data_IF_930409287421
#
_entry.id   IF_930409287421
#
_cell.length_a   1.000
_cell.length_b   1.000
_cell.length_c   1.000
_cell.angle_alpha   90.00
_cell.angle_beta   90.00
_cell.angle_gamma   90.00
#
_symmetry.space_group_name_H-M   'P 1'
#
loop_
_entity.id
_entity.type
_entity.pdbx_description
1 polymer ?
#
# COMPACT_ATOMS: atom_id res chain seq x y z
N UNK A 1 -17.70 6.40 -6.61
CA UNK A 1 -18.40 6.16 -8.38
C UNK A 1 -17.54 6.92 -8.53
N UNK A 2 -16.22 7.20 -9.85
CA UNK A 2 -16.21 8.76 -10.54
C UNK A 2 -17.05 8.91 -11.30
N UNK A 3 -18.15 9.72 -12.19
CA UNK A 3 -18.41 10.01 -13.18
C UNK A 3 -18.27 10.48 -14.01
N UNK A 4 -18.42 10.53 -15.12
CA UNK A 4 -17.68 11.00 -16.86
C UNK A 4 -18.75 10.79 -17.80
N UNK A 5 -18.64 11.95 -18.83
CA UNK A 5 -19.13 12.17 -19.52
C UNK A 5 -18.56 12.59 -20.69
N UNK A 6 -18.63 11.99 -22.34
CA UNK A 6 -18.11 12.36 -23.56
C UNK A 6 -18.53 13.39 -24.06
N UNK A 7 -17.22 14.43 -24.20
CA UNK A 7 -18.27 15.86 -24.69
C UNK A 7 -17.99 15.33 -26.57
N UNK A 8 -17.71 14.37 -27.14
CA UNK A 8 -17.55 13.69 -28.02
C UNK A 8 -18.91 12.62 -28.20
N UNK A 9 -19.82 12.57 -27.55
CA UNK A 9 -20.68 11.53 -27.60
C UNK A 9 -21.87 11.47 -29.25
N UNK A 10 -21.68 12.39 -29.41
CA UNK A 10 -22.11 12.06 -30.78
C UNK A 10 -21.53 11.81 -31.72
N UNK A 11 -20.15 11.49 -31.65
CA UNK A 11 -19.03 10.57 -32.57
C UNK A 11 -18.73 9.17 -32.00
N UNK A 12 -18.81 8.99 -30.94
CA UNK A 12 -18.48 8.09 -30.09
C UNK A 12 -19.84 7.84 -29.05
N UNK A 13 -20.73 7.37 -29.38
CA UNK A 13 -21.91 6.74 -28.62
C UNK A 13 -22.07 5.81 -27.35
N UNK A 14 -21.41 5.20 -27.48
CA UNK A 14 -21.08 3.91 -26.66
C UNK A 14 -20.26 4.40 -25.63
N UNK A 15 -19.34 5.65 -25.84
CA UNK A 15 -18.40 6.31 -24.64
C UNK A 15 -19.12 7.62 -24.34
N UNK A 16 -20.44 7.70 -24.39
CA UNK A 16 -21.22 8.73 -23.64
C UNK A 16 -21.27 8.82 -21.99
N UNK A 17 -21.83 7.56 -21.91
CA UNK A 17 -21.27 7.75 -20.40
C UNK A 17 -20.39 6.65 -20.30
N UNK A 18 -19.14 6.91 -19.31
CA UNK A 18 -17.49 6.06 -18.84
C UNK A 18 -16.91 6.41 -17.63
N UNK A 19 -18.07 5.95 -16.74
CA UNK A 19 -17.86 6.13 -15.24
C UNK A 19 -17.29 5.48 -14.66
N UNK A 20 -16.19 5.70 -14.06
CA UNK A 20 -15.10 4.29 -13.34
C UNK A 20 -15.40 4.11 -11.28
N UNK A 21 -15.87 2.87 -11.86
CA UNK A 21 -16.21 2.72 -10.72
C UNK A 21 -15.04 1.95 -9.66
N UNK A 22 -14.84 2.03 -8.06
CA UNK A 22 -13.68 2.11 -7.40
C UNK A 22 -13.97 0.95 -6.30
N UNK A 23 -13.66 0.07 -6.38
CA UNK A 23 -13.73 -1.35 -5.07
C UNK A 23 -12.40 -1.37 -4.50
N UNK A 24 -12.58 -1.69 -3.23
CA UNK A 24 -11.93 -1.55 -2.25
C UNK A 24 -11.02 -2.98 -2.84
N UNK A 25 -9.86 -3.00 -2.20
CA UNK A 25 -8.92 -4.43 -2.66
C UNK A 25 -9.04 -5.01 -1.40
N UNK A 26 -8.41 -6.37 -0.61
CA UNK A 26 -8.10 -6.84 0.18
C UNK A 26 -6.91 -5.95 0.55
N UNK A 27 -6.72 -5.90 1.81
CA UNK A 27 -5.35 -5.82 2.24
C UNK A 27 -4.00 -6.86 1.79
N UNK A 28 -2.92 -5.75 1.69
CA UNK A 28 -1.79 -5.93 0.77
C UNK A 28 -1.99 -6.39 -0.58
N UNK A 29 -3.32 -6.41 -1.27
CA UNK A 29 -3.28 -6.86 -2.34
C UNK A 29 -3.37 -8.53 -2.93
N UNK A 30 -3.29 -8.98 -2.14
CA UNK A 30 -3.48 -10.12 -2.20
C UNK A 30 -4.97 -10.90 -3.32
N UNK A 31 -4.62 -11.85 -3.96
CA UNK A 31 -5.80 -12.21 -4.85
C UNK A 31 -5.79 -13.77 -4.84
N UNK A 32 -7.03 -13.76 -5.09
CA UNK A 32 -6.71 -15.94 -5.74
C UNK A 32 -7.32 -15.44 -7.42
N UNK A 33 -7.08 -16.51 -8.46
CA UNK A 33 -7.18 -16.24 -9.52
C UNK A 33 -9.00 -16.55 -9.62
N UNK A 34 -9.54 -16.85 -8.52
CA UNK A 34 -10.62 -17.08 -8.25
C UNK A 34 -11.39 -16.02 -8.26
N UNK A 35 -11.22 -15.03 -7.55
CA UNK A 35 -11.51 -13.90 -7.18
C UNK A 35 -11.67 -12.72 -8.00
N UNK A 36 -10.16 -13.19 -9.05
CA UNK A 36 -10.14 -11.91 -10.57
C UNK A 36 -10.88 -12.74 -11.05
N UNK A 37 -11.22 -13.81 -11.64
CA UNK A 37 -12.02 -14.18 -12.92
C UNK A 37 -13.31 -13.80 -12.30
N UNK A 38 -13.86 -13.80 -11.03
CA UNK A 38 -15.14 -13.40 -10.62
C UNK A 38 -15.74 -12.38 -11.01
N UNK A 39 -14.52 -11.35 -10.95
CA UNK A 39 -14.97 -9.44 -10.94
C UNK A 39 -14.40 -9.16 -12.13
N UNK A 40 -13.79 -9.97 -13.14
CA UNK A 40 -13.89 -10.02 -14.23
C UNK A 40 -15.00 -10.15 -14.63
N UNK A 41 -15.99 -11.24 -14.98
CA UNK A 41 -17.28 -12.03 -15.44
C UNK A 41 -18.05 -11.04 -14.95
N UNK A 42 -17.94 -10.41 -13.75
CA UNK A 42 -19.12 -9.23 -13.19
C UNK A 42 -19.09 -7.99 -14.26
N UNK A 43 -17.56 -7.54 -14.44
CA UNK A 43 -17.20 -6.43 -14.92
C UNK A 43 -17.59 -6.47 -16.69
N UNK A 44 -17.40 -7.59 -17.34
CA UNK A 44 -17.70 -7.84 -18.28
C UNK A 44 -19.12 -7.97 -18.99
N UNK A 45 -19.91 -8.24 -17.80
CA UNK A 45 -21.84 -8.31 -18.07
C UNK A 45 -22.12 -6.42 -17.77
N UNK A 46 -21.52 -5.39 -17.04
CA UNK A 46 -22.06 -4.54 -16.63
C UNK A 46 -21.11 -3.60 -16.85
N UNK A 47 -19.71 -3.76 -17.54
CA UNK A 47 -19.21 -2.71 -18.28
C UNK A 47 -18.18 -2.87 -19.06
N UNK A 48 -17.30 -2.10 -19.64
CA UNK A 48 -16.61 -1.90 -20.83
C UNK A 48 -15.20 -3.23 -20.76
N UNK A 49 -15.53 -4.07 -19.82
CA UNK A 49 -14.61 -4.74 -19.77
C UNK A 49 -12.92 -4.37 -19.16
N UNK A 50 -12.70 -2.98 -19.51
CA UNK A 50 -11.15 -2.37 -19.22
C UNK A 50 -11.13 -2.27 -17.65
N UNK A 51 -9.64 -3.04 -16.74
CA UNK A 51 -9.81 -2.48 -15.41
C UNK A 51 -8.31 -2.48 -15.25
N UNK A 52 -8.30 -1.77 -14.36
CA UNK A 52 -6.95 -1.16 -13.86
C UNK A 52 -6.39 -1.39 -12.32
N UNK A 53 -5.78 -2.42 -12.14
CA UNK A 53 -5.19 -3.26 -10.64
C UNK A 53 -3.99 -2.38 -10.59
N UNK A 54 -3.44 -1.35 -9.85
CA UNK A 54 -4.65 -0.71 -9.13
C UNK A 54 -4.53 0.59 -9.34
N UNK A 55 -5.48 1.34 -8.69
CA UNK A 55 -5.32 2.98 -8.78
C UNK A 55 -4.75 3.55 -7.72
N UNK A 56 -3.74 4.26 -7.81
CA UNK A 56 -2.82 5.43 -7.28
C UNK A 56 -3.30 5.04 -5.46
N UNK A 57 -4.27 4.90 -5.17
CA UNK A 57 -4.46 5.19 -3.40
C UNK A 57 -4.71 3.56 -3.30
N UNK A 58 -5.23 2.56 -3.83
CA UNK A 58 -5.49 1.62 -3.84
C UNK A 58 -6.46 0.48 -4.43
N UNK A 59 -7.66 1.03 -4.98
CA UNK A 59 -8.72 0.54 -5.31
C UNK A 59 -8.54 0.14 -7.01
N UNK A 60 -9.19 -0.90 -6.81
CA UNK A 60 -9.22 -1.91 -8.20
C UNK A 60 -9.91 -0.73 -9.02
N UNK A 61 -9.87 -0.24 -9.80
CA UNK A 61 -10.62 0.34 -11.11
C UNK A 61 -11.12 0.14 -12.21
N UNK A 62 -12.92 -0.26 -12.10
CA UNK A 62 -13.59 -0.61 -13.20
C UNK A 62 -13.86 0.18 -14.44
N UNK A 63 -13.48 0.55 -15.55
CA UNK A 63 -13.67 1.70 -15.80
C UNK A 63 -14.59 1.80 -17.23
N UNK A 64 -15.35 2.55 -17.01
CA UNK A 64 -16.34 2.62 -18.35
C UNK A 64 -17.45 2.08 -17.97
N UNK A 65 -18.78 2.48 -17.50
CA UNK A 65 -19.95 1.39 -17.28
C UNK A 65 -21.12 2.80 -17.60
N UNK A 66 -22.40 2.67 -17.74
CA UNK A 66 -23.43 3.59 -17.56
C UNK A 66 -23.57 3.73 -15.88
N UNK A 67 -24.93 5.15 -15.84
CA UNK A 67 -25.23 5.39 -15.00
C UNK A 67 -26.33 4.12 -14.25
N UNK A 68 -27.04 3.70 -15.41
CA UNK A 68 -27.67 2.25 -15.11
C UNK A 68 -26.71 1.21 -14.46
N UNK A 69 -26.25 0.65 -15.09
CA UNK A 69 -24.71 -0.36 -15.08
C UNK A 69 -24.42 -0.33 -13.56
N UNK A 70 -24.00 0.98 -12.69
CA UNK A 70 -23.12 1.39 -11.87
C UNK A 70 -23.94 0.32 -11.15
N UNK A 71 -24.91 0.17 -10.58
CA UNK A 71 -25.91 -0.30 -9.33
C UNK A 71 -26.30 -1.51 -9.41
N UNK A 72 -26.30 -2.65 -11.09
CA UNK A 72 -26.28 -3.99 -10.89
C UNK A 72 -24.79 -4.29 -10.82
N UNK A 73 -23.71 -4.01 -11.27
CA UNK A 73 -22.34 -3.90 -10.95
C UNK A 73 -22.39 -4.19 -9.45
N UNK A 74 -22.64 -2.84 -8.40
CA UNK A 74 -22.20 -2.83 -7.37
C UNK A 74 -23.29 -4.01 -6.58
N UNK A 75 -24.19 -4.40 -6.41
CA UNK A 75 -25.17 -5.28 -6.38
C UNK A 75 -24.21 -6.63 -6.24
N UNK A 76 -24.17 -7.17 -7.77
CA UNK A 76 -23.79 -8.09 -8.10
C UNK A 76 -21.75 -8.56 -6.87
N UNK A 77 -20.98 -7.21 -7.10
CA UNK A 77 -19.98 -7.96 -6.89
C UNK A 77 -20.25 -7.90 -5.23
N UNK A 78 -21.35 -7.25 -4.60
CA UNK A 78 -21.60 -7.37 -3.17
C UNK A 78 -21.92 -8.13 -2.91
N UNK A 79 -22.74 -9.23 -3.49
CA UNK A 79 -23.27 -10.27 -2.94
C UNK A 79 -22.26 -11.09 -2.32
N UNK A 80 -21.28 -11.42 -3.26
CA UNK A 80 -20.25 -12.01 -2.53
C UNK A 80 -18.82 -11.24 -1.95
N UNK A 81 -19.21 -10.54 -1.79
CA UNK A 81 -18.35 -9.61 -0.31
C UNK A 81 -17.27 -8.33 -0.73
N UNK A 82 -17.45 -7.60 -1.92
CA UNK A 82 -16.66 -6.83 -2.24
C UNK A 82 -17.61 -5.14 -2.54
N UNK A 83 -16.71 -4.13 -1.41
CA UNK A 83 -17.78 -3.06 -1.44
C UNK A 83 -16.70 -2.34 -2.29
N UNK A 84 -17.31 -0.86 -2.60
CA UNK A 84 -16.90 -0.08 -3.20
C UNK A 84 -16.29 0.71 -2.06
N UNK A 85 -14.92 1.81 -3.04
CA UNK A 85 -14.06 2.07 -2.10
C UNK A 85 -14.58 4.18 -2.14
N UNK A 86 -13.97 4.70 -1.04
CA UNK A 86 -13.78 6.09 -1.06
C UNK A 86 -13.69 6.97 -2.25
N UNK A 87 -14.61 7.86 -2.37
CA UNK A 87 -14.41 9.32 -2.95
C UNK A 87 -15.11 10.41 -2.55
N UNK A 88 -14.37 11.61 -3.13
CA UNK A 88 -14.97 12.96 -2.34
C UNK A 88 -14.53 13.39 -1.05
N UNK A 89 -15.11 14.57 -0.46
CA UNK A 89 -14.57 14.70 1.00
C UNK A 89 -14.40 14.11 1.87
N UNK A 90 -14.06 12.66 2.35
CA UNK A 90 -14.24 11.40 2.89
C UNK A 90 -13.14 10.63 2.97
N UNK A 91 -13.21 9.97 3.67
CA UNK A 91 -11.97 8.71 4.13
C UNK A 91 -11.97 7.52 2.74
N UNK A 92 -10.62 7.63 2.15
CA UNK A 92 -10.39 7.13 0.95
C UNK A 92 -9.99 5.52 1.82
N UNK A 93 -9.99 4.82 0.94
CA UNK A 93 -9.72 3.50 0.72
C UNK A 93 -7.97 3.70 1.04
N UNK A 94 -7.58 2.97 1.84
CA UNK A 94 -6.66 2.86 2.51
C UNK A 94 -5.54 1.62 1.99
N UNK A 95 -4.39 1.80 2.14
CA UNK A 95 -3.35 1.07 1.58
C UNK A 95 -2.23 0.28 2.90
N UNK A 96 -1.57 -0.96 2.64
CA UNK A 96 -0.65 -1.05 3.57
C UNK A 96 0.65 -1.54 2.04
N UNK A 97 1.99 -1.52 2.78
CA UNK A 97 2.82 -2.85 1.77
C UNK A 97 2.32 -4.30 2.25
N UNK A 98 3.41 -4.91 1.63
CA UNK A 98 3.27 -6.30 1.42
C UNK A 98 3.57 -7.21 3.36
N UNK A 99 4.55 -6.17 3.83
CA UNK A 99 4.84 -6.43 5.22
C UNK A 99 4.88 -7.84 5.41
N UNK A 100 4.97 -7.67 6.80
CA UNK A 100 4.49 -9.35 7.32
C UNK A 100 4.47 -10.88 6.67
N UNK A 101 3.25 -10.57 5.28
CA UNK A 101 3.59 -11.81 4.42
C UNK A 101 4.07 -11.97 3.94
N UNK A 102 5.48 -10.86 3.24
CA UNK A 102 6.78 -11.52 2.79
C UNK A 102 8.01 -10.62 2.57
N UNK A 103 7.98 -9.66 4.46
CA UNK A 103 9.16 -9.08 4.40
C UNK A 103 9.79 -9.01 5.58
N UNK A 104 10.88 -9.30 6.05
CA UNK A 104 11.45 -9.76 7.52
C UNK A 104 11.90 -8.47 8.14
N UNK A 105 11.37 -7.48 7.75
CA UNK A 105 11.81 -5.84 8.04
C UNK A 105 10.73 -5.38 8.74
N UNK A 106 9.50 -6.23 8.32
CA UNK A 106 8.48 -5.94 8.96
C UNK A 106 8.27 -5.50 10.81
N UNK A 107 7.72 -4.72 11.17
CA UNK A 107 7.63 -4.50 12.80
C UNK A 107 6.06 -4.58 12.97
N UNK A 108 4.92 -4.44 12.24
CA UNK A 108 3.98 -4.42 12.63
C UNK A 108 3.04 -5.21 11.89
N UNK A 109 2.12 -5.35 12.10
CA UNK A 109 0.77 -6.28 10.95
C UNK A 109 0.00 -5.49 10.61
N UNK A 110 0.65 -4.73 9.19
CA UNK A 110 0.03 -3.70 8.40
C UNK A 110 -0.55 -4.39 8.22
N UNK A 111 -0.96 -5.24 7.50
CA UNK A 111 -2.74 -6.14 7.22
C UNK A 111 -3.90 -5.89 7.90
N UNK A 112 -3.74 -6.02 9.18
CA UNK A 112 -4.58 -6.07 10.68
C UNK A 112 -5.06 -4.67 10.67
N UNK A 113 -3.30 -3.74 10.59
CA UNK A 113 -3.67 -2.20 10.81
C UNK A 113 -4.37 -1.57 9.97
N UNK A 114 -4.31 -1.89 8.48
CA UNK A 114 -4.76 -1.55 7.77
C UNK A 114 -6.52 -2.03 7.66
N UNK A 115 -6.75 -3.39 8.32
CA UNK A 115 -8.17 -3.64 8.35
C UNK A 115 -8.62 -2.59 9.22
N UNK A 116 -8.11 -2.62 10.58
CA UNK A 116 -9.03 -2.43 11.73
C UNK A 116 -9.05 -1.05 11.06
N UNK A 117 -8.13 -0.39 10.54
CA UNK A 117 -8.66 1.77 10.29
C UNK A 117 -9.90 1.57 9.46
N UNK A 118 -9.91 0.96 8.00
CA UNK A 118 -10.80 0.87 7.37
C UNK A 118 -12.34 0.12 7.85
N UNK A 119 -12.16 -0.64 8.55
CA UNK A 119 -13.68 -1.26 9.18
C UNK A 119 -14.25 -0.03 10.24
N UNK A 120 -13.24 0.70 11.15
CA UNK A 120 -13.63 1.63 11.77
C UNK A 120 -14.18 3.02 11.43
N UNK A 121 -13.49 3.19 10.34
CA UNK A 121 -14.19 4.55 9.49
C UNK A 121 -15.00 4.28 8.12
N UNK A 122 -15.74 2.98 8.18
CA UNK A 122 -16.28 2.27 6.84
C UNK A 122 -17.98 3.67 6.58
N UNK A 123 -18.23 4.03 7.73
CA UNK A 123 -19.32 5.49 7.65
C UNK A 123 -18.49 6.63 6.70
N UNK A 124 -17.49 6.57 7.46
CA UNK A 124 -16.88 7.92 7.24
C UNK A 124 -16.28 8.11 5.89
N UNK A 125 -15.87 6.88 5.06
CA UNK A 125 -15.82 6.13 3.60
C UNK A 125 -16.74 6.46 2.60
N UNK A 126 -17.70 6.35 2.80
CA UNK A 126 -19.16 5.97 2.05
C UNK A 126 -20.13 7.21 1.96
N UNK A 127 -20.01 7.65 3.02
CA UNK A 127 -20.71 8.66 3.36
C UNK A 127 -19.74 10.16 3.58
N UNK A 128 -20.09 10.32 2.75
CA UNK A 128 -18.71 11.95 2.53
C UNK A 128 -19.43 13.01 3.46
N UNK A 129 -18.68 12.99 5.26
CA UNK A 129 -19.07 14.25 5.87
C UNK A 129 -17.63 14.93 6.75
N UNK A 130 -16.55 14.65 5.94
CA UNK A 130 -15.18 15.57 5.95
C UNK A 130 -15.36 16.67 5.64
N UNK A 131 -14.39 17.30 6.24
CA UNK A 131 -14.21 19.04 5.39
C UNK A 131 -13.51 18.55 3.88
N UNK A 132 -12.86 17.85 3.65
CA UNK A 132 -12.16 17.43 2.87
C UNK A 132 -11.45 15.29 2.60
N UNK A 133 -10.81 15.44 1.54
CA UNK A 133 -10.90 13.98 1.93
C UNK A 133 -9.83 13.82 2.74
N UNK A 134 -9.68 12.30 2.94
CA UNK A 134 -8.34 12.00 3.88
C UNK A 134 -8.05 10.38 4.12
N UNK A 135 -6.84 9.81 4.37
CA UNK A 135 -6.37 8.74 3.70
C UNK A 135 -5.35 8.21 4.67
N UNK A 136 -5.67 7.07 4.67
CA UNK A 136 -4.37 5.86 5.64
C UNK A 136 -3.82 5.59 4.67
N UNK A 137 -2.79 5.57 5.68
CA UNK A 137 -1.40 4.27 4.67
C UNK A 137 -0.43 3.72 5.27
N UNK A 138 -0.70 2.34 5.85
CA UNK A 138 0.42 1.93 6.34
C UNK A 138 2.19 1.05 5.67
N UNK A 139 2.81 1.41 6.33
CA UNK A 139 4.37 0.67 6.19
C UNK A 139 4.97 0.00 7.34
N UNK A 140 5.44 -1.27 6.84
CA UNK A 140 5.99 -1.64 7.98
C UNK A 140 7.10 -1.23 9.05
N UNK A 141 7.75 -0.39 7.98
CA UNK A 141 9.22 -0.22 8.39
C UNK A 141 9.35 1.04 7.58
N UNK A 142 10.60 2.11 7.95
CA UNK A 142 10.85 3.85 7.65
C UNK A 142 11.24 3.19 5.88
N UNK A 143 11.62 2.04 5.51
CA UNK A 143 11.82 2.02 3.88
C UNK A 143 10.41 2.59 3.44
N UNK A 144 9.19 2.86 4.09
CA UNK A 144 8.07 2.88 3.27
C UNK A 144 7.18 2.25 1.76
N UNK A 145 7.73 1.21 1.82
CA UNK A 145 7.12 1.24 0.91
C UNK A 145 5.80 1.24 0.34
N UNK A 146 4.82 1.57 1.19
CA UNK A 146 3.64 2.00 0.44
C UNK A 146 3.64 3.70 0.21
N UNK A 147 4.52 4.42 0.44
CA UNK A 147 4.62 5.93 0.52
C UNK A 147 3.84 6.75 1.20
N UNK A 148 3.54 5.85 2.51
CA UNK A 148 2.63 6.61 3.48
C UNK A 148 2.78 7.81 3.69
N UNK A 149 4.19 8.59 4.02
CA UNK A 149 4.40 9.80 4.87
C UNK A 149 4.25 10.88 3.74
N UNK A 150 4.42 10.83 1.99
CA UNK A 150 3.67 11.28 1.18
C UNK A 150 2.28 11.23 0.50
N UNK A 151 1.33 10.56 1.07
CA UNK A 151 0.62 9.88 0.15
C UNK A 151 -0.56 9.95 1.30
N UNK A 152 -0.73 10.21 2.56
CA UNK A 152 -1.53 9.91 3.27
C UNK A 152 -1.59 10.84 4.31
N UNK A 153 -3.09 11.12 4.62
CA UNK A 153 -3.21 12.36 5.51
C UNK A 153 -2.99 11.66 7.57
N UNK A 154 -2.82 10.43 7.19
CA UNK A 154 -2.56 9.62 8.33
C UNK A 154 -1.71 8.75 7.89
N UNK A 155 -0.42 8.71 7.97
CA UNK A 155 0.64 7.24 7.53
C UNK A 155 1.25 6.83 9.47
N UNK A 156 1.04 5.44 9.43
CA UNK A 156 1.34 4.24 10.01
C UNK A 156 3.03 4.12 8.99
N UNK A 157 3.79 3.95 10.18
CA UNK A 157 5.55 3.69 9.60
C UNK A 157 5.81 3.31 11.13
N UNK A 158 5.98 1.58 11.09
CA UNK A 158 6.53 0.65 11.63
C UNK A 158 7.81 0.91 12.49
N UNK A 159 8.09 0.70 13.46
CA UNK A 159 9.73 0.58 13.74
C UNK A 159 9.74 -0.12 15.82
N UNK A 160 11.00 0.05 15.74
CA UNK A 160 11.36 -0.65 17.22
C UNK A 160 11.81 0.08 17.76
N UNK A 161 12.13 -0.53 19.60
CA UNK A 161 13.11 0.54 20.44
C UNK A 161 14.04 -0.25 21.28
N UNK A 162 13.80 -1.65 20.80
CA UNK A 162 15.52 -1.94 21.18
C UNK A 162 16.51 -2.05 20.45
N UNK A 163 17.76 -2.74 20.85
CA UNK A 163 18.91 -2.81 20.10
C UNK A 163 18.89 -3.49 18.97
N UNK A 164 19.19 -3.30 17.49
CA UNK A 164 19.21 -3.75 16.45
C UNK A 164 20.01 -5.38 16.93
N UNK A 165 19.64 -6.72 16.05
CA UNK A 165 20.32 -7.58 16.19
C UNK A 165 20.65 -7.97 15.10
N UNK A 166 22.76 -8.03 16.15
CA UNK A 166 23.27 -8.79 15.00
C UNK A 166 24.18 -9.90 15.21
N UNK A 167 23.94 -10.71 14.03
CA UNK A 167 24.91 -12.14 14.05
C UNK A 167 26.23 -11.58 13.71
N UNK A 168 27.01 -11.64 14.73
CA UNK A 168 28.20 -11.24 14.26
C UNK A 168 29.15 -12.62 13.26
N UNK A 169 28.53 -13.66 12.90
CA UNK A 169 29.05 -14.59 11.86
C UNK A 169 29.22 -14.21 10.64
N UNK A 170 27.55 -14.09 11.05
CA UNK A 170 27.22 -12.89 9.37
C UNK A 170 27.71 -12.14 9.06
N UNK A 171 28.52 -10.88 9.93
CA UNK A 171 29.11 -9.58 9.40
C UNK A 171 30.25 -10.10 9.17
N UNK A 172 31.04 -11.16 10.09
CA UNK A 172 32.42 -11.41 9.50
C UNK A 172 32.58 -12.38 7.94
N UNK A 173 31.19 -12.94 7.89
CA UNK A 173 31.32 -13.42 6.49
C UNK A 173 30.91 -12.97 5.20
N UNK A 174 30.44 -11.77 5.56
CA UNK A 174 30.37 -10.41 4.53
C UNK A 174 31.11 -9.44 4.39
N UNK A 175 32.38 -9.11 5.52
CA UNK A 175 33.13 -8.79 5.50
C UNK A 175 34.25 -9.64 4.39
N UNK A 176 34.44 -10.67 5.15
CA UNK A 176 35.18 -11.72 4.14
C UNK A 176 35.11 -11.86 2.44
N UNK A 177 33.54 -11.85 2.49
CA UNK A 177 33.05 -11.85 1.07
C UNK A 177 33.03 -10.34 0.08
N UNK A 178 32.90 -9.10 0.67
CA UNK A 178 32.90 -7.72 0.50
C UNK A 178 34.15 -6.83 0.20
N UNK A 179 35.48 -7.21 1.76
CA UNK A 179 36.75 -6.51 2.02
C UNK A 179 35.57 -5.70 3.32
N UNK A 180 36.81 -5.63 4.22
CA UNK A 180 36.78 -4.39 5.43
C UNK A 180 36.44 -2.92 4.46
N UNK A 181 36.72 -2.73 3.93
CA UNK A 181 36.80 -1.23 3.15
C UNK A 181 35.44 -1.27 2.00
N UNK A 182 34.90 -2.33 1.69
CA UNK A 182 33.40 -1.98 1.74
C UNK A 182 32.69 -2.00 2.05
N UNK A 183 32.31 -2.47 3.67
CA UNK A 183 31.41 -2.40 4.89
C UNK A 183 32.05 -0.91 5.38
N UNK A 184 33.05 -0.28 5.16
CA UNK A 184 33.16 0.99 5.52
C UNK A 184 32.71 1.83 4.96
N UNK A 185 32.71 1.89 3.60
CA UNK A 185 32.74 2.84 2.54
C UNK A 185 30.87 2.60 2.30
N UNK A 186 30.43 1.63 2.14
CA UNK A 186 28.42 1.26 1.76
C UNK A 186 27.95 1.40 2.96
N UNK A 187 28.57 0.29 4.05
CA UNK A 187 27.88 0.38 5.41
C UNK A 187 27.72 1.55 6.52
N UNK A 188 29.21 1.46 7.00
CA UNK A 188 29.53 2.45 8.36
C UNK A 188 29.74 3.64 7.97
N UNK A 189 30.57 4.18 6.74
CA UNK A 189 30.17 5.63 6.58
C UNK A 189 29.09 6.11 5.89
N UNK A 190 27.92 5.39 5.20
CA UNK A 190 26.61 6.20 5.02
C UNK A 190 25.90 5.72 6.41
N UNK A 191 25.80 5.93 7.29
CA UNK A 191 25.63 5.79 8.87
C UNK A 191 25.09 7.17 8.99
N UNK A 192 23.62 7.95 9.05
CA UNK A 192 23.41 9.57 9.10
C UNK A 192 23.76 9.62 9.95
N UNK A 193 23.67 9.04 11.41
CA UNK A 193 24.45 9.20 12.51
C UNK A 193 25.50 8.66 12.85
N UNK A 194 26.15 8.30 11.99
CA UNK A 194 27.64 7.90 12.64
C UNK A 194 27.42 6.76 13.77
N UNK A 195 26.79 5.85 13.83
CA UNK A 195 26.09 4.69 15.02
C UNK A 195 26.66 3.27 14.96
N UNK A 196 27.51 3.28 13.61
CA UNK A 196 27.84 1.95 13.61
C UNK A 196 29.85 2.20 13.68
N UNK A 197 30.20 1.12 13.87
CA UNK A 197 32.06 0.87 13.72
C UNK A 197 31.87 -0.55 13.53
N UNK A 198 33.06 -0.71 12.39
CA UNK A 198 33.58 -2.09 12.34
C UNK A 198 34.77 -2.18 13.48
N UNK A 199 35.29 -3.13 14.45
CA UNK A 199 36.10 -3.63 14.84
C UNK A 199 36.93 -4.16 14.25
N UNK A 200 38.37 -4.09 14.68
CA UNK A 200 39.71 -4.92 14.10
C UNK A 200 39.33 -6.53 14.29
N UNK A 201 38.53 -7.10 14.82
CA UNK A 201 38.45 -8.30 14.55
C UNK A 201 37.20 -8.44 13.64
N UNK A 202 36.93 -7.89 13.21
CA UNK A 202 35.66 -8.25 12.10
C UNK A 202 34.43 -8.04 12.13
N UNK A 203 33.97 -7.85 13.67
CA UNK A 203 32.89 -7.36 14.77
C UNK A 203 32.10 -5.94 14.68
N UNK A 204 31.14 -6.04 14.13
CA UNK A 204 30.17 -4.85 14.14
C UNK A 204 29.62 -4.32 15.19
N UNK A 205 29.89 -2.95 15.47
CA UNK A 205 29.16 -2.50 16.81
C UNK A 205 28.27 -1.45 16.23
N UNK A 206 27.16 -1.30 17.25
CA UNK A 206 26.16 -0.44 16.52
C UNK A 206 25.89 0.65 18.27
N UNK A 207 26.08 1.70 18.19
CA UNK A 207 25.31 2.77 19.34
C UNK A 207 23.94 3.06 18.82
N UNK A 208 23.21 1.62 19.64
CA UNK A 208 21.88 2.13 19.28
C UNK A 208 20.79 3.39 19.79
N UNK A 209 21.49 3.73 20.68
CA UNK A 209 20.85 5.32 21.67
C UNK A 209 21.26 6.24 20.11
N UNK A 210 22.06 6.03 19.74
CA UNK A 210 22.18 7.63 18.15
C UNK A 210 21.85 6.44 17.10
N UNK A 211 21.02 5.59 17.17
CA UNK A 211 20.36 5.12 15.31
C UNK A 211 19.13 5.60 15.33
N UNK A 212 18.96 6.17 14.41
CA UNK A 212 17.68 6.82 14.03
C UNK A 212 17.09 5.71 13.07
N UNK A 213 17.17 4.47 12.53
CA UNK A 213 16.53 3.35 12.37
C UNK A 213 16.06 4.03 11.55
N UNK A 214 17.09 4.51 10.19
CA UNK A 214 16.68 4.51 9.24
C UNK A 214 17.17 3.37 7.61
N UNK A 215 16.60 1.74 8.24
CA UNK A 215 16.99 0.42 7.83
C UNK A 215 18.36 0.59 6.43
N UNK A 216 18.76 1.82 6.37
CA UNK A 216 20.62 1.52 5.42
C UNK A 216 21.32 0.05 5.81
N UNK A 217 21.50 0.25 6.86
CA UNK A 217 22.25 -1.14 7.53
C UNK A 217 22.06 -2.06 7.52
#
# INVERSE_FOLDING_TARGET
IIPRFSEVASMFPESKEFHTIRVQPPAGNHYTTKMMRQLSNSWNKWGSGLIAFHGQTGNIMFIGTTSENTQHFFDEINEYGWDLGGAGPCVRTAMSCVGAARCEQSNCNEQRIHRLLVNNFIDDMHRPALPYKFKFKVSGCPNDCMNSIQRADFAVIGTWRDDIQVDQKEVQAFVAKKSRKYVIDNVVARCPTRALSLNDDDTLAIDNRNCVRCMHC
#
